data_IF_094860032359
#
_entry.id   IF_094860032359
#
_cell.length_a   1.000
_cell.length_b   1.000
_cell.length_c   1.000
_cell.angle_alpha   90.00
_cell.angle_beta   90.00
_cell.angle_gamma   90.00
#
_symmetry.space_group_name_H-M   'P 1'
#
loop_
_entity.id
_entity.type
_entity.pdbx_description
1 polymer ?
#
# COMPACT_ATOMS: atom_id res chain seq x y z
N UNK A 1 1.28 -26.39 29.46
CA UNK A 1 0.12 -26.28 28.29
C UNK A 1 0.41 -26.65 26.96
N UNK A 2 -0.04 -27.43 26.19
CA UNK A 2 0.52 -27.55 24.40
C UNK A 2 0.97 -26.41 23.87
N UNK A 3 2.25 -25.89 23.19
CA UNK A 3 2.14 -24.88 22.51
C UNK A 3 1.21 -24.74 21.39
N UNK A 4 0.92 -23.47 20.75
CA UNK A 4 -0.13 -23.67 19.48
C UNK A 4 1.47 -23.46 18.61
N UNK A 5 0.64 -23.95 17.46
CA UNK A 5 1.89 -24.47 15.88
C UNK A 5 0.77 -24.13 15.15
N UNK A 6 0.73 -22.77 14.07
CA UNK A 6 0.22 -22.41 12.71
C UNK A 6 0.72 -23.25 11.42
N UNK A 7 0.20 -24.03 10.67
CA UNK A 7 0.94 -24.87 10.01
C UNK A 7 1.02 -23.90 8.65
N UNK A 8 0.37 -22.20 8.57
CA UNK A 8 0.60 -21.49 7.57
C UNK A 8 1.35 -20.13 7.87
N UNK A 9 1.65 -20.16 8.76
CA UNK A 9 2.96 -18.97 9.28
C UNK A 9 4.01 -19.18 8.07
N UNK A 10 4.61 -19.60 7.56
CA UNK A 10 5.39 -19.47 6.39
C UNK A 10 4.73 -18.48 5.32
N UNK A 11 3.41 -19.16 5.00
CA UNK A 11 2.50 -18.56 3.87
C UNK A 11 2.16 -16.96 4.25
N UNK A 12 2.14 -16.82 5.66
CA UNK A 12 1.88 -15.59 6.18
C UNK A 12 2.79 -14.60 6.19
N UNK A 13 4.25 -14.82 6.34
CA UNK A 13 5.05 -14.64 6.45
C UNK A 13 5.86 -14.49 4.50
N UNK A 14 5.29 -15.15 3.74
CA UNK A 14 5.08 -14.64 2.57
C UNK A 14 4.49 -13.41 1.68
N UNK A 15 3.52 -13.86 2.13
CA UNK A 15 2.13 -12.58 2.10
C UNK A 15 2.28 -11.37 2.75
N UNK A 16 3.44 -11.51 3.83
CA UNK A 16 3.25 -10.02 4.58
C UNK A 16 4.46 -9.33 3.39
N UNK A 17 5.91 -10.55 3.07
CA UNK A 17 6.55 -9.86 2.20
C UNK A 17 5.95 -8.79 1.00
N UNK A 18 5.25 -9.71 0.54
CA UNK A 18 3.93 -9.39 -0.94
C UNK A 18 3.54 -7.73 -0.57
N UNK A 19 2.95 -8.24 0.53
CA UNK A 19 2.48 -6.78 0.60
C UNK A 19 3.62 -5.41 0.96
N UNK A 20 4.56 -5.97 1.73
CA UNK A 20 5.30 -5.03 2.12
C UNK A 20 6.50 -4.13 1.08
N UNK A 21 6.20 -4.95 -0.12
CA UNK A 21 6.73 -4.98 -1.63
C UNK A 21 5.94 -4.24 -2.56
N UNK A 22 4.59 -4.48 -2.55
CA UNK A 22 3.58 -3.82 -3.00
C UNK A 22 3.36 -2.32 -2.87
N UNK A 23 3.83 -2.18 -1.04
CA UNK A 23 3.76 -0.21 -0.13
C UNK A 23 4.84 0.01 -1.09
N UNK A 24 6.14 -0.62 -1.07
CA UNK A 24 7.25 0.36 -1.45
C UNK A 24 6.75 0.86 -2.96
N UNK A 25 6.00 -0.50 -3.76
CA UNK A 25 5.98 0.10 -5.45
C UNK A 25 4.93 1.28 -5.19
N UNK A 26 4.16 1.07 -4.85
CA UNK A 26 2.75 2.66 -4.49
C UNK A 26 3.13 3.53 -4.34
N UNK A 27 4.49 3.39 -3.14
CA UNK A 27 5.13 4.66 -2.84
C UNK A 27 6.16 5.37 -3.91
N UNK A 28 6.79 4.64 -3.95
CA UNK A 28 7.98 5.16 -5.46
C UNK A 28 6.65 5.86 -6.77
N UNK A 29 5.54 4.66 -7.19
CA UNK A 29 4.58 5.34 -7.93
C UNK A 29 4.24 6.79 -7.67
N UNK A 30 4.03 7.09 -6.71
CA UNK A 30 3.21 7.99 -6.00
C UNK A 30 4.23 9.48 -6.24
N UNK A 31 5.61 8.96 -5.94
CA UNK A 31 6.65 9.98 -5.81
C UNK A 31 6.94 10.36 -7.13
N UNK A 32 6.58 9.24 -8.10
CA UNK A 32 7.22 9.57 -9.28
C UNK A 32 6.13 11.06 -10.07
N UNK A 33 4.51 10.24 -9.56
CA UNK A 33 3.50 11.12 -9.90
C UNK A 33 3.69 13.08 -9.59
N UNK A 34 4.03 12.87 -8.39
CA UNK A 34 4.45 14.34 -7.64
C UNK A 34 5.68 15.10 -8.62
N UNK A 35 6.26 14.06 -8.72
CA UNK A 35 7.68 14.51 -9.44
C UNK A 35 7.20 15.15 -10.77
N UNK A 36 6.26 14.56 -11.74
CA UNK A 36 5.90 14.44 -12.95
C UNK A 36 5.17 15.74 -13.09
N UNK A 37 3.98 16.18 -11.62
CA UNK A 37 3.54 17.54 -11.35
C UNK A 37 4.05 18.49 -11.30
N UNK A 38 5.20 18.51 -10.40
CA UNK A 38 6.27 19.39 -10.08
C UNK A 38 7.04 19.97 -11.47
N UNK A 39 7.22 19.06 -12.71
CA UNK A 39 7.98 19.38 -14.00
C UNK A 39 7.15 20.00 -14.70
N UNK A 40 5.29 19.73 -14.74
CA UNK A 40 4.84 20.13 -15.50
C UNK A 40 4.16 21.69 -14.96
N UNK A 41 4.03 22.03 -13.82
CA UNK A 41 4.37 23.21 -12.99
C UNK A 41 5.28 24.07 -13.28
N UNK A 42 6.56 23.36 -13.64
CA UNK A 42 7.55 24.60 -13.76
C UNK A 42 7.98 24.88 -15.37
N UNK A 43 7.09 23.89 -16.44
CA UNK A 43 6.87 24.31 -17.69
C UNK A 43 5.85 25.55 -18.46
N UNK A 44 4.62 25.10 -17.29
CA UNK A 44 3.45 26.15 -16.74
C UNK A 44 3.73 27.45 -16.81
N UNK A 45 4.88 27.66 -15.52
CA UNK A 45 5.31 28.57 -14.70
C UNK A 45 5.96 29.42 -16.08
N UNK A 46 7.05 28.49 -17.04
CA UNK A 46 7.98 29.48 -17.88
C UNK A 46 7.15 29.52 -19.28
N UNK A 47 5.83 28.95 -19.41
CA UNK A 47 5.13 29.21 -20.24
C UNK A 47 4.39 31.06 -20.41
N UNK A 48 3.78 30.77 -19.06
CA UNK A 48 2.85 32.19 -18.55
C UNK A 48 4.44 33.56 -18.40
N UNK A 49 5.62 33.07 -18.17
CA UNK A 49 7.15 34.08 -18.49
C UNK A 49 7.03 34.39 -19.48
N UNK A 50 7.14 33.66 -20.37
CA UNK A 50 7.07 33.62 -22.27
C UNK A 50 6.25 34.44 -22.51
N UNK A 51 4.89 34.06 -22.13
CA UNK A 51 3.78 34.95 -22.71
C UNK A 51 3.90 36.71 -21.94
N UNK A 52 4.40 36.54 -21.19
CA UNK A 52 4.32 38.25 -20.42
C UNK A 52 6.01 39.19 -21.19
N UNK A 53 6.74 38.09 -21.77
CA UNK A 53 8.02 38.41 -22.63
C UNK A 53 7.55 39.24 -23.99
N UNK A 54 6.87 38.04 -24.61
CA UNK A 54 6.01 38.08 -25.87
C UNK A 54 5.53 39.43 -26.17
N UNK A 55 4.28 39.68 -25.20
CA UNK A 55 3.61 41.25 -24.68
C UNK A 55 4.30 42.16 -24.90
N UNK A 56 5.17 42.45 -24.20
CA UNK A 56 6.15 43.51 -23.84
C UNK A 56 6.87 43.55 -25.46
N UNK A 57 7.52 42.78 -25.69
CA UNK A 57 8.50 42.89 -27.73
C UNK A 57 7.25 43.55 -28.38
N UNK A 58 5.81 43.16 -28.25
CA UNK A 58 4.69 43.34 -29.58
C UNK A 58 4.59 44.71 -28.85
N UNK A 59 4.69 45.28 -27.33
CA UNK A 59 4.25 46.88 -27.25
C UNK A 59 5.33 47.36 -28.03
N UNK A 60 6.82 47.52 -28.19
CA UNK A 60 8.10 48.15 -28.78
C UNK A 60 8.59 47.95 -29.64
N UNK A 61 7.56 47.06 -30.55
CA UNK A 61 7.46 46.95 -32.05
C UNK A 61 8.60 46.35 -32.53
N UNK A 62 9.17 45.30 -31.96
CA UNK A 62 10.22 44.52 -32.09
C UNK A 62 9.95 43.24 -32.78
N UNK A 63 9.48 43.53 -33.87
CA UNK A 63 8.04 42.17 -34.79
C UNK A 63 9.42 41.08 -34.86
N UNK A 64 10.95 41.02 -35.27
CA UNK A 64 11.71 39.99 -35.21
C UNK A 64 11.88 39.27 -34.44
N UNK A 65 12.20 39.64 -32.69
CA UNK A 65 12.53 38.84 -31.66
C UNK A 65 10.46 38.00 -31.56
N UNK A 66 9.53 39.27 -31.58
CA UNK A 66 8.23 38.35 -31.53
C UNK A 66 8.15 37.31 -32.61
N UNK A 67 8.85 36.93 -33.49
CA UNK A 67 8.35 35.90 -34.11
C UNK A 67 9.09 34.88 -33.98
N UNK A 68 10.54 34.94 -32.97
CA UNK A 68 11.15 33.83 -32.60
C UNK A 68 10.67 33.46 -31.31
N UNK A 69 9.93 34.46 -30.57
CA UNK A 69 9.41 33.38 -29.49
C UNK A 69 7.97 33.31 -29.50
N UNK A 70 7.43 33.33 -30.81
CA UNK A 70 6.18 32.63 -31.07
C UNK A 70 6.15 31.38 -30.94
N UNK A 71 7.36 30.96 -31.93
CA UNK A 71 7.79 29.64 -32.48
C UNK A 71 8.25 29.08 -30.85
N UNK A 72 9.21 29.92 -29.90
CA UNK A 72 9.44 29.31 -29.08
C UNK A 72 8.13 28.32 -28.01
N UNK A 73 7.62 29.38 -27.78
CA UNK A 73 6.07 29.54 -26.75
C UNK A 73 5.58 28.25 -27.39
N UNK A 74 5.62 28.19 -28.90
CA UNK A 74 4.81 26.77 -29.68
C UNK A 74 5.20 26.30 -28.68
N UNK A 75 6.66 25.59 -29.26
CA UNK A 75 7.45 24.07 -28.21
C UNK A 75 7.16 24.31 -27.06
N UNK A 76 7.18 25.17 -26.00
CA UNK A 76 7.08 25.20 -24.88
C UNK A 76 5.10 24.56 -24.37
N UNK A 77 4.53 24.84 -25.24
CA UNK A 77 3.34 23.89 -25.12
C UNK A 77 2.81 22.79 -25.21
N UNK A 78 3.39 22.39 -26.95
CA UNK A 78 4.00 20.79 -26.75
C UNK A 78 4.49 20.42 -26.09
N UNK A 79 5.45 20.68 -24.90
CA UNK A 79 6.21 20.21 -24.23
C UNK A 79 4.96 19.76 -22.85
N UNK A 80 4.36 20.80 -22.56
CA UNK A 80 3.21 21.05 -21.76
C UNK A 80 2.16 19.64 -21.81
N UNK A 81 1.83 19.53 -23.17
CA UNK A 81 1.14 18.81 -23.91
C UNK A 81 1.65 17.11 -23.11
N UNK A 82 2.69 17.06 -24.04
CA UNK A 82 3.69 16.16 -23.85
C UNK A 82 3.74 15.38 -22.28
N UNK A 83 4.01 16.55 -21.07
CA UNK A 83 4.33 16.14 -20.14
C UNK A 83 3.01 15.80 -18.89
N UNK A 84 1.70 16.62 -19.56
CA UNK A 84 0.39 15.90 -19.19
C UNK A 84 0.03 15.01 -19.94
N UNK A 85 0.12 14.01 -20.61
CA UNK A 85 -0.02 12.90 -21.36
C UNK A 85 1.16 11.76 -20.59
N UNK A 86 2.27 11.98 -20.33
CA UNK A 86 3.37 11.68 -18.98
C UNK A 86 2.46 11.50 -17.79
N UNK A 87 1.87 12.44 -17.03
CA UNK A 87 1.15 12.64 -16.00
C UNK A 87 -0.15 11.35 -16.05
N UNK A 88 -0.45 11.19 -17.34
CA UNK A 88 -1.95 10.72 -17.06
C UNK A 88 -1.56 8.67 -17.27
N UNK A 89 -0.19 8.89 -17.76
CA UNK A 89 0.52 7.14 -17.77
C UNK A 89 1.06 7.01 -16.36
N UNK A 90 1.55 8.06 -15.79
CA UNK A 90 1.88 7.62 -14.38
C UNK A 90 0.57 7.30 -13.31
N UNK A 91 -0.47 8.39 -13.22
CA UNK A 91 -1.45 7.89 -12.73
C UNK A 91 -2.45 6.73 -13.05
N UNK A 92 -2.29 6.31 -14.49
CA UNK A 92 -2.86 5.00 -14.50
C UNK A 92 -1.44 4.30 -14.04
N UNK A 93 -0.76 3.89 -13.51
CA UNK A 93 0.54 2.92 -13.09
C UNK A 93 0.40 3.52 -11.90
N UNK A 94 0.13 4.68 -10.82
CA UNK A 94 -0.15 4.45 -9.86
C UNK A 94 -1.47 3.87 -8.95
N UNK A 95 -2.59 4.04 -10.06
CA UNK A 95 -4.00 2.79 -9.78
C UNK A 95 -3.48 2.08 -9.76
N UNK A 96 -2.83 0.88 -11.05
CA UNK A 96 -2.58 -0.36 -11.11
C UNK A 96 -1.62 -0.67 -9.50
N UNK A 97 -0.67 -0.08 -9.04
CA UNK A 97 -0.19 -0.30 -7.54
C UNK A 97 -1.07 -0.22 -6.90
N UNK A 98 -1.76 0.97 -6.54
CA UNK A 98 -3.04 0.85 -5.46
C UNK A 98 -3.73 -0.57 -5.75
N UNK A 99 -3.98 -0.98 -6.95
CA UNK A 99 -5.03 -2.30 -6.41
C UNK A 99 -4.31 -3.60 -6.30
N UNK A 100 -3.44 -3.62 -6.99
CA UNK A 100 -1.97 -4.81 -6.35
C UNK A 100 -1.63 -4.50 -4.67
N UNK A 101 -1.96 -3.52 -3.97
CA UNK A 101 -1.55 -3.65 -2.50
C UNK A 101 -2.96 -3.21 -1.82
N UNK A 102 -3.94 -3.42 -2.69
CA UNK A 102 -5.09 -3.65 -1.84
C UNK A 102 -5.21 -5.01 -2.00
N UNK A 103 -5.25 -5.79 -2.81
CA UNK A 103 -4.98 -7.24 -3.04
C UNK A 103 -4.75 -8.13 -2.51
N UNK A 104 -2.94 -7.78 -2.31
CA UNK A 104 -1.61 -8.15 -1.20
C UNK A 104 -2.51 -7.92 0.24
N UNK A 105 -2.83 -6.76 0.53
CA UNK A 105 -3.39 -6.63 1.91
C UNK A 105 -4.23 -7.87 2.42
N UNK A 106 -5.46 -7.99 1.12
CA UNK A 106 -6.41 -8.80 1.32
C UNK A 106 -6.25 -10.27 1.51
N UNK A 107 -5.18 -10.48 0.86
CA UNK A 107 -4.91 -11.98 0.89
C UNK A 107 -4.09 -12.17 2.25
N UNK A 108 -3.21 -10.87 2.88
CA UNK A 108 -2.84 -11.29 4.02
C UNK A 108 -3.68 -11.32 5.15
N UNK A 109 -4.97 -10.74 4.77
CA UNK A 109 -5.64 -10.61 6.02
C UNK A 109 -6.63 -11.79 6.11
N UNK A 110 -6.36 -12.37 4.91
CA UNK A 110 -7.43 -13.99 5.17
C UNK A 110 -6.45 -14.84 5.78
N UNK A 111 -5.48 -14.85 5.42
CA UNK A 111 -4.67 -15.60 6.55
C UNK A 111 -4.34 -15.69 8.14
N UNK A 112 -4.62 -14.05 8.57
CA UNK A 112 -4.12 -13.55 9.41
C UNK A 112 -5.23 -14.34 10.27
N UNK A 113 -6.65 -13.61 9.74
CA UNK A 113 -8.14 -14.41 10.12
C UNK A 113 -8.18 -15.88 10.05
N UNK A 114 -7.24 -16.65 9.53
CA UNK A 114 -7.26 -18.14 9.95
C UNK A 114 -6.55 -18.37 10.74
N UNK A 115 -5.52 -18.00 11.22
CA UNK A 115 -4.45 -17.84 12.23
C UNK A 115 -5.66 -17.38 14.02
N UNK A 116 -5.69 -16.43 13.44
CA UNK A 116 -7.00 -16.36 14.90
C UNK A 116 -7.72 -17.23 14.87
N UNK A 117 -8.72 -17.79 14.23
CA UNK A 117 -9.80 -18.60 14.35
C UNK A 117 -8.85 -19.74 15.12
N UNK A 118 -7.79 -20.14 14.72
CA UNK A 118 -6.79 -21.28 14.83
C UNK A 118 -6.81 -21.27 16.14
N UNK A 119 -5.87 -20.16 16.88
CA UNK A 119 -5.51 -19.94 17.82
C UNK A 119 -6.65 -19.91 19.21
N UNK A 120 -7.96 -19.41 18.84
CA UNK A 120 -9.41 -19.37 19.41
C UNK A 120 -9.59 -20.85 19.69
N UNK A 121 -9.72 -21.90 18.67
CA UNK A 121 -9.87 -23.41 18.41
C UNK A 121 -8.62 -24.15 19.63
N UNK A 122 -7.25 -23.49 19.18
CA UNK A 122 -6.48 -24.12 20.34
C UNK A 122 -6.90 -23.51 21.91
N UNK A 123 -7.07 -22.64 22.17
CA UNK A 123 -7.16 -22.23 23.47
C UNK A 123 -8.23 -22.99 24.32
N UNK A 124 -9.82 -22.77 23.67
CA UNK A 124 -10.55 -23.97 24.02
C UNK A 124 -10.30 -25.48 23.78
N UNK A 125 -9.26 -25.70 23.51
CA UNK A 125 -9.45 -27.14 23.17
C UNK A 125 -8.28 -27.17 24.45
N UNK A 126 -7.43 -26.80 24.69
CA UNK A 126 -5.91 -26.43 25.89
C UNK A 126 -7.35 -26.20 27.00
N UNK A 127 -8.22 -25.69 27.54
CA UNK A 127 -8.81 -25.34 28.42
C UNK A 127 -9.97 -26.96 28.49
N UNK A 128 -10.45 -27.08 27.78
CA UNK A 128 -11.67 -28.75 27.88
C UNK A 128 -10.11 -29.70 28.46
N UNK A 129 -9.17 -29.76 27.91
CA UNK A 129 -8.08 -30.70 28.72
C UNK A 129 -8.07 -30.82 29.54
N UNK A 130 -7.85 -29.43 30.21
CA UNK A 130 -7.17 -28.89 31.84
C UNK A 130 -8.71 -29.32 32.74
N UNK A 131 -10.23 -29.38 31.97
CA UNK A 131 -10.60 -29.47 32.72
C UNK A 131 -11.19 -30.92 33.08
N UNK A 132 -10.89 -31.22 31.91
CA UNK A 132 -11.37 -33.06 32.29
C UNK A 132 -9.80 -33.66 32.91
N UNK A 133 -8.87 -32.71 33.07
CA UNK A 133 -7.83 -33.79 34.21
C UNK A 133 -8.05 -32.95 35.44
N UNK A 134 -8.59 -31.82 35.47
CA UNK A 134 -9.25 -31.69 36.98
C UNK A 134 -10.31 -32.30 37.74
N UNK A 135 -11.14 -33.07 36.70
CA UNK A 135 -12.77 -33.60 37.08
C UNK A 135 -11.77 -35.27 37.56
N UNK A 136 -10.95 -34.99 36.44
CA UNK A 136 -10.20 -36.57 36.74
C UNK A 136 -9.71 -36.99 37.97
N UNK A 137 -9.21 -35.66 38.33
CA UNK A 137 -7.85 -35.59 39.76
C UNK A 137 -9.33 -35.58 40.78
N UNK A 138 -10.22 -34.87 40.28
CA UNK A 138 -11.27 -35.04 41.84
C UNK A 138 -11.80 -35.76 41.93
N UNK A 139 -12.17 -37.23 41.15
CA UNK A 139 -12.95 -38.37 41.09
C UNK A 139 -11.80 -39.77 41.75
N UNK A 140 -10.52 -39.49 41.71
CA UNK A 140 -9.78 -39.89 42.08
C UNK A 140 -9.24 -39.95 43.49
N UNK A 141 -9.26 -38.70 44.05
CA UNK A 141 -9.49 -38.62 44.85
C UNK A 141 -10.58 -38.55 46.04
N UNK A 142 -11.63 -38.66 45.45
CA UNK A 142 -13.09 -38.54 45.64
C UNK A 142 -13.47 -40.61 46.16
N UNK A 143 -12.58 -41.02 45.42
CA UNK A 143 -12.31 -42.67 45.41
C UNK A 143 -11.50 -43.23 46.33
N UNK A 144 -10.70 -42.47 46.75
CA UNK A 144 -9.51 -42.86 47.80
C UNK A 144 -9.90 -42.07 48.91
N UNK A 145 -10.32 -41.29 49.46
CA UNK A 145 -11.19 -41.27 50.25
C UNK A 145 -12.69 -41.70 51.09
N UNK A 146 -13.16 -42.75 50.34
CA UNK A 146 -14.42 -43.60 49.97
C UNK A 146 -14.19 -45.00 50.83
N UNK A 147 -12.72 -44.96 50.45
CA UNK A 147 -12.03 -46.79 51.04
C UNK A 147 -11.76 -46.70 52.15
N UNK A 148 -11.43 -45.62 52.90
CA UNK A 148 -10.98 -45.98 54.49
C UNK A 148 -12.00 -46.11 55.46
N UNK A 149 -13.42 -46.00 54.60
CA UNK A 149 -14.40 -46.51 55.66
C UNK A 149 -15.37 -47.88 56.01
N UNK A 150 -14.39 -48.62 55.31
CA UNK A 150 -15.01 -50.41 55.84
C UNK A 150 -13.66 -50.93 56.12
#
# INVERSE_FOLDING_TARGET
MPRFDFKLEPLLRYRERIEEFSRREYAEALRLLDEERGKLDELEALYLKACGELDALKARGELDRWTMYSGYLSSVKEHIAGQRRIIDKVEAHLAEKRAALAEAAREKKLIETMKEKALKLHARRVDRAEQRLADELYLARFKKGSGDAL
#
